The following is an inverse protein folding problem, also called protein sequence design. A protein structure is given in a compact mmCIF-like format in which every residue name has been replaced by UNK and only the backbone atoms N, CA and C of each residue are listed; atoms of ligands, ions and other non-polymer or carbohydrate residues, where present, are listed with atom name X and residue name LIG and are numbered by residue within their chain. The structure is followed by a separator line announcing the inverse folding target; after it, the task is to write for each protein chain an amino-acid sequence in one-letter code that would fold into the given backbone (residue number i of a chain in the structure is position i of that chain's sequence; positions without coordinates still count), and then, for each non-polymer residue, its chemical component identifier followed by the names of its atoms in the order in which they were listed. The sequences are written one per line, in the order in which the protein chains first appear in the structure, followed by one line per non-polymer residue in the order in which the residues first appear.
data_IF_931580733337
#
_entry.id   IF_931580733337
#
_cell.length_a   1.000
_cell.length_b   1.000
_cell.length_c   1.000
_cell.angle_alpha   90.00
_cell.angle_beta   90.00
_cell.angle_gamma   90.00
#
_symmetry.space_group_name_H-M   'P 1'
#
loop_
_entity.id
_entity.type
_entity.pdbx_description
1 polymer ?
#
# COMPACT_ATOMS: atom_id res chain seq x y z
N UNK A 1 16.25 4.84 3.34
CA UNK A 1 17.11 4.89 2.74
C UNK A 1 17.62 7.02 2.48
N UNK A 2 18.25 7.41 3.24
CA UNK A 2 18.03 9.00 2.53
C UNK A 2 18.79 9.26 1.46
N UNK A 3 18.15 10.30 0.73
CA UNK A 3 18.50 11.01 -0.49
C UNK A 3 19.80 11.73 -0.42
N UNK A 4 20.20 12.07 1.25
CA UNK A 4 21.43 12.65 1.76
C UNK A 4 22.37 11.81 1.24
N UNK A 5 21.97 10.62 1.52
CA UNK A 5 23.55 9.50 1.64
C UNK A 5 23.67 9.59 -0.19
N UNK A 6 22.45 8.92 -1.10
CA UNK A 6 22.99 9.05 -2.67
C UNK A 6 23.28 10.25 -3.57
N UNK A 7 23.25 11.60 -2.57
CA UNK A 7 23.65 12.66 -3.69
C UNK A 7 25.50 12.43 -3.05
N UNK A 8 25.86 12.21 -1.55
CA UNK A 8 26.87 12.14 -1.11
C UNK A 8 27.71 11.60 -1.30
N UNK A 9 27.01 10.00 -2.11
CA UNK A 9 27.87 8.72 -2.31
C UNK A 9 28.04 8.30 -0.99
N UNK A 10 27.45 8.39 -0.10
CA UNK A 10 27.98 7.37 1.53
C UNK A 10 27.86 6.00 1.43
N UNK A 11 28.16 5.33 1.32
CA UNK A 11 27.73 3.63 1.81
C UNK A 11 26.67 3.48 2.45
N UNK A 12 25.14 2.88 1.80
CA UNK A 12 24.43 2.52 2.58
C UNK A 12 24.47 1.18 3.85
N UNK A 13 24.39 0.81 4.88
CA UNK A 13 24.21 0.04 5.61
C UNK A 13 23.82 -1.24 5.19
N UNK A 14 24.02 -2.15 5.17
CA UNK A 14 23.42 -3.63 4.51
C UNK A 14 22.95 -4.26 5.78
N UNK A 15 23.32 -4.14 6.97
CA UNK A 15 22.90 -4.84 8.19
C UNK A 15 21.64 -4.62 8.67
N UNK A 16 20.62 -3.99 7.82
CA UNK A 16 19.08 -3.98 8.35
C UNK A 16 18.52 -3.61 7.15
N UNK A 17 16.93 -4.21 7.33
CA UNK A 17 16.43 -3.92 5.83
C UNK A 17 15.71 -2.04 6.20
N UNK A 18 15.65 -1.91 4.79
CA UNK A 18 15.84 0.13 4.45
C UNK A 18 14.39 0.04 4.25
N UNK A 19 12.98 0.49 4.34
CA UNK A 19 12.29 0.51 3.91
C UNK A 19 11.99 2.03 2.78
N UNK A 20 12.73 2.50 2.87
CA UNK A 20 12.80 4.30 2.13
C UNK A 20 13.06 3.58 1.11
N UNK A 21 12.77 3.97 -0.63
CA UNK A 21 13.33 3.89 -1.51
C UNK A 21 14.31 5.08 -1.89
N UNK A 22 15.24 4.92 -3.26
CA UNK A 22 15.79 5.28 -3.85
C UNK A 22 15.41 6.64 -4.73
N UNK A 23 14.70 8.93 -4.33
CA UNK A 23 13.67 9.34 -5.11
C UNK A 23 14.81 9.93 -5.46
N UNK A 24 16.00 9.90 -5.89
CA UNK A 24 16.83 11.05 -6.75
C UNK A 24 16.52 10.92 -8.14
N UNK A 25 16.16 10.03 -8.47
CA UNK A 25 15.75 10.10 -10.02
C UNK A 25 14.05 10.76 -10.19
N UNK A 26 13.73 10.61 -9.20
CA UNK A 26 12.59 11.07 -9.11
C UNK A 26 12.42 12.43 -8.83
N UNK A 27 13.41 13.17 -7.76
CA UNK A 27 13.33 14.68 -8.07
C UNK A 27 14.43 15.15 -8.92
N UNK A 28 15.27 14.74 -9.77
CA UNK A 28 15.80 14.61 -10.97
C UNK A 28 14.73 15.05 -12.28
N UNK A 29 13.97 14.36 -12.26
CA UNK A 29 12.82 14.60 -13.20
C UNK A 29 13.45 13.38 -14.49
N UNK A 30 14.15 11.91 -14.01
CA UNK A 30 14.51 11.30 -14.81
C UNK A 30 13.57 10.23 -14.13
N UNK A 31 12.51 10.27 -13.36
CA UNK A 31 11.64 8.69 -13.38
C UNK A 31 10.07 9.54 -13.03
N UNK A 32 8.77 9.20 -13.23
CA UNK A 32 7.95 9.62 -13.02
C UNK A 32 7.21 9.17 -11.91
N UNK A 33 7.96 8.37 -11.30
CA UNK A 33 7.80 7.76 -9.34
C UNK A 33 8.97 7.27 -9.04
N UNK A 34 8.93 7.23 -7.54
CA UNK A 34 10.29 6.86 -6.75
C UNK A 34 9.70 5.58 -6.32
N UNK A 35 8.35 5.37 -6.11
CA UNK A 35 7.32 3.69 -5.73
C UNK A 35 6.72 3.49 -6.72
N UNK A 36 6.78 2.45 -7.23
CA UNK A 36 5.88 1.21 -7.86
C UNK A 36 4.60 1.01 -6.97
N UNK A 37 4.46 0.60 -5.84
CA UNK A 37 3.55 0.56 -5.12
C UNK A 37 3.67 1.16 -3.59
N UNK A 38 2.89 0.95 -2.92
CA UNK A 38 2.68 1.78 -2.08
C UNK A 38 1.60 0.83 -0.75
N UNK A 39 1.72 0.26 0.30
CA UNK A 39 1.56 -0.10 1.17
C UNK A 39 0.71 0.72 2.30
N UNK A 40 -0.74 0.77 2.52
CA UNK A 40 -1.47 1.53 3.53
C UNK A 40 -1.54 0.39 4.59
N UNK A 41 -1.00 0.54 5.54
CA UNK A 41 -1.09 -0.69 6.87
C UNK A 41 -1.74 0.86 8.46
N UNK A 42 -3.08 0.11 8.23
CA UNK A 42 -4.00 1.16 9.08
C UNK A 42 -3.19 0.75 10.92
N UNK A 43 -2.43 -0.46 10.73
CA UNK A 43 -2.07 -0.65 11.58
C UNK A 43 -0.42 -0.56 12.52
N UNK A 44 -0.35 -0.21 13.90
CA UNK A 44 -0.11 -0.70 14.86
C UNK A 44 -0.21 0.10 16.29
N UNK A 45 -0.79 1.36 16.28
CA UNK A 45 -0.70 2.21 17.47
C UNK A 45 -1.38 1.80 18.45
N UNK A 46 -2.24 0.86 18.76
CA UNK A 46 -2.62 0.45 20.36
C UNK A 46 -3.16 -0.80 20.39
N UNK A 47 -2.83 -1.87 21.04
CA UNK A 47 -3.88 -3.22 21.37
C UNK A 47 -5.10 -2.98 21.31
N UNK A 48 -6.07 -2.16 21.19
CA UNK A 48 -7.30 -2.17 20.44
C UNK A 48 -7.56 -1.63 18.72
N UNK A 49 -6.62 -1.41 18.11
CA UNK A 49 -6.59 -1.31 16.95
C UNK A 49 -5.84 -2.68 16.35
N UNK A 50 -5.42 -3.71 16.83
CA UNK A 50 -5.21 -4.86 16.55
C UNK A 50 -6.31 -5.39 15.47
N UNK A 51 -7.68 -5.12 15.75
CA UNK A 51 -9.01 -5.61 15.68
C UNK A 51 -9.07 -5.32 13.95
N UNK A 52 -8.17 -3.95 13.75
CA UNK A 52 -8.24 -3.44 12.44
C UNK A 52 -7.70 -3.50 11.43
N UNK A 53 -6.94 -4.88 10.88
CA UNK A 53 -6.67 -5.93 10.00
C UNK A 53 -7.19 -5.19 8.62
N UNK A 54 -7.30 -3.75 8.50
CA UNK A 54 -7.59 -3.69 7.19
C UNK A 54 -6.34 -3.29 6.34
N UNK A 55 -5.87 -4.06 5.10
CA UNK A 55 -4.51 -3.82 4.48
C UNK A 55 -5.18 -3.31 3.49
N UNK A 56 -4.38 -1.96 2.88
CA UNK A 56 -4.87 -1.98 1.49
C UNK A 56 -3.19 -1.48 0.47
N UNK A 57 -2.88 -1.91 -0.95
CA UNK A 57 -2.00 -1.60 -1.64
C UNK A 57 -2.68 -0.86 -2.96
N UNK A 58 -1.68 0.44 -3.14
CA UNK A 58 -1.90 0.88 -4.13
C UNK A 58 -0.76 0.67 -5.31
N UNK A 59 -0.88 0.36 -6.42
CA UNK A 59 0.06 0.40 -7.45
C UNK A 59 -0.86 1.58 -8.85
N UNK A 60 0.08 2.38 -9.08
CA UNK A 60 -0.20 2.94 -9.55
C UNK A 60 -1.70 4.09 -9.27
N UNK A 61 -2.71 3.85 -10.28
CA UNK A 61 -4.16 4.33 -10.49
C UNK A 61 -5.00 3.49 -9.34
N UNK A 62 -4.54 2.29 -9.50
CA UNK A 62 -4.97 1.52 -8.73
C UNK A 62 -4.75 1.06 -7.13
N UNK A 63 -5.99 1.20 -6.49
CA UNK A 63 -6.01 0.74 -4.95
C UNK A 63 -6.67 -0.40 -4.84
N UNK A 64 -6.49 -1.32 -3.90
CA UNK A 64 -6.80 -2.86 -3.56
C UNK A 64 -7.32 -2.60 -2.02
N UNK A 65 -8.19 -2.47 -1.36
CA UNK A 65 -8.38 -2.51 0.40
C UNK A 65 -9.09 -3.59 0.58
N UNK A 66 -8.07 -4.87 1.47
CA UNK A 66 -8.89 -6.13 1.54
C UNK A 66 -10.01 -5.73 3.19
N UNK A 67 -10.67 -6.90 2.94
CA UNK A 67 -11.55 -7.25 3.43
C UNK A 67 -11.00 -6.95 5.15
N UNK A 68 -12.07 -6.04 5.74
CA UNK A 68 -11.85 -5.92 7.25
C UNK A 68 -11.92 -7.21 8.30
N UNK A 69 -11.67 -7.71 8.59
CA UNK A 69 -11.85 -8.41 10.04
C UNK A 69 -12.08 -7.42 10.90
N UNK A 70 -13.63 -7.37 10.81
CA UNK A 70 -14.34 -6.79 11.89
C UNK A 70 -14.06 -7.69 13.30
N UNK A 71 -13.53 -7.32 14.36
CA UNK A 71 -13.60 -7.71 15.57
C UNK A 71 -15.24 -7.63 16.06
N UNK A 72 -15.72 -8.16 17.03
CA UNK A 72 -17.10 -7.93 17.93
C UNK A 72 -17.47 -6.84 17.94
N UNK A 73 -16.95 -5.82 18.21
CA UNK A 73 -17.56 -3.97 18.75
C UNK A 73 -17.37 -3.34 17.82
N UNK A 74 -17.60 -3.58 15.94
CA UNK A 74 -17.97 -2.57 15.54
C UNK A 74 -19.07 -3.21 14.48
N UNK A 75 -20.13 -2.18 14.33
CA UNK A 75 -21.57 -2.62 13.99
C UNK A 75 -21.04 -2.13 12.51
N UNK A 76 -20.34 -1.51 11.86
CA UNK A 76 -20.62 -0.67 10.44
C UNK A 76 -18.87 -0.56 9.85
N UNK A 77 -18.49 -1.74 9.92
CA UNK A 77 -16.83 -1.65 9.74
C UNK A 77 -17.11 -2.55 7.94
N UNK A 78 -17.24 -1.76 6.99
CA UNK A 78 -16.84 -2.19 5.56
C UNK A 78 -17.13 -4.14 5.36
N UNK A 79 -17.39 -3.91 3.74
CA UNK A 79 -18.54 -4.80 3.19
C UNK A 79 -18.04 -6.27 3.51
N UNK A 80 -16.66 -6.71 3.80
CA UNK A 80 -16.38 -7.58 4.17
C UNK A 80 -15.54 -8.64 2.68
N UNK A 81 -15.62 -7.96 1.75
CA UNK A 81 -15.24 -8.10 0.68
C UNK A 81 -14.32 -7.26 -0.21
N UNK A 82 -13.41 -7.60 -0.84
CA UNK A 82 -12.24 -7.14 -1.66
C UNK A 82 -12.86 -5.53 -2.04
N UNK A 83 -12.28 -4.45 -2.14
CA UNK A 83 -12.34 -3.70 -2.72
C UNK A 83 -11.23 -2.92 -3.77
N UNK A 84 -11.85 -2.54 -4.68
CA UNK A 84 -10.88 -2.14 -5.90
C UNK A 84 -11.39 -0.67 -6.57
N UNK A 85 -10.52 0.32 -6.10
CA UNK A 85 -10.77 1.53 -6.91
C UNK A 85 -9.46 2.19 -8.02
N UNK A 86 -10.37 2.83 -9.09
CA UNK A 86 -9.54 3.51 -9.82
C UNK A 86 -9.20 4.60 -9.15
N UNK A 87 -8.49 4.98 -8.67
CA UNK A 87 -8.09 6.84 -8.13
C UNK A 87 -7.92 7.75 -9.21
N UNK A 88 -7.90 7.52 -10.46
CA UNK A 88 -7.38 8.89 -11.53
C UNK A 88 -8.87 8.93 -11.93
N UNK A 89 -9.82 7.78 -11.56
CA UNK A 89 -11.48 8.23 -11.91
C UNK A 89 -12.07 8.38 -10.92
N UNK A 90 -11.66 8.33 -9.61
CA UNK A 90 -12.44 8.14 -8.76
C UNK A 90 -11.58 8.18 -7.79
N UNK A 91 -11.26 9.15 -7.05
CA UNK A 91 -10.36 9.76 -6.20
C UNK A 91 -11.57 9.34 -4.72
N UNK A 92 -12.52 9.61 -4.59
CA UNK A 92 -13.04 9.20 -3.29
C UNK A 92 -13.60 7.91 -3.30
N UNK A 93 -13.30 7.20 -3.85
CA UNK A 93 -13.55 5.58 -3.77
C UNK A 93 -15.27 5.17 -3.50
N UNK A 94 -15.69 5.72 -4.31
CA UNK A 94 -17.43 5.73 -4.88
C UNK A 94 -17.94 4.07 -5.02
N UNK A 95 -17.13 4.10 -6.14
CA UNK A 95 -17.21 2.72 -6.81
C UNK A 95 -16.53 1.69 -6.83
N UNK A 96 -16.72 0.33 -6.21
CA UNK A 96 -15.91 -0.95 -6.55
C UNK A 96 -16.08 -1.69 -7.83
N UNK A 97 -14.68 -1.73 -8.03
CA UNK A 97 -14.43 -1.71 -9.24
C UNK A 97 -13.78 -3.56 -9.05
N UNK A 98 -13.69 -4.11 -8.29
CA UNK A 98 -13.35 -5.56 -7.78
C UNK A 98 -13.79 -6.70 -8.76
N UNK A 99 -15.63 -6.51 -8.69
CA UNK A 99 -16.74 -7.56 -9.86
C UNK A 99 -15.58 -7.08 -11.01
N UNK A 100 -15.75 -5.99 -11.80
CA UNK A 100 -15.45 -6.00 -13.60
C UNK A 100 -13.57 -6.14 -13.49
N UNK A 101 -13.04 -5.97 -12.73
CA UNK A 101 -11.39 -6.27 -12.63
C UNK A 101 -10.80 -7.41 -12.25
N UNK A 102 -11.34 -8.43 -11.88
CA UNK A 102 -10.79 -10.02 -11.30
C UNK A 102 -9.33 -10.17 -11.03
N UNK A 103 -8.59 -9.83 -12.30
CA UNK A 103 -7.33 -10.55 -12.90
C UNK A 103 -6.63 -9.06 -12.03
N UNK A 104 -6.71 -7.69 -12.16
CA UNK A 104 -6.44 -6.75 -10.99
C UNK A 104 -6.18 -7.16 -9.71
N UNK A 105 -7.80 -7.60 -8.99
CA UNK A 105 -7.47 -7.94 -7.96
C UNK A 105 -6.75 -9.11 -7.40
N UNK A 106 -6.44 -10.20 -8.39
CA UNK A 106 -5.72 -11.44 -7.94
C UNK A 106 -4.39 -10.52 -7.72
N UNK A 107 -3.70 -10.29 -8.98
CA UNK A 107 -2.03 -9.28 -8.73
C UNK A 107 -1.90 -8.45 -7.58
N UNK A 108 -2.58 -7.46 -7.18
CA UNK A 108 -2.49 -6.31 -6.13
C UNK A 108 -2.61 -7.41 -4.97
N UNK A 109 -3.64 -8.42 -4.76
CA UNK A 109 -3.55 -9.42 -3.41
C UNK A 109 -2.27 -10.19 -3.27
N UNK A 110 -1.88 -10.45 -4.56
CA UNK A 110 -0.21 -11.50 -4.37
C UNK A 110 1.06 -10.05 -4.32
N UNK A 111 0.74 -9.03 -4.35
CA UNK A 111 1.68 -8.07 -3.63
C UNK A 111 1.44 -7.46 -2.74
N UNK A 112 0.37 -7.85 -2.04
CA UNK A 112 -0.37 -7.01 -0.87
C UNK A 112 0.25 -8.70 0.51
N UNK A 113 0.20 -9.60 -0.02
CA UNK A 113 0.97 -10.98 0.43
C UNK A 113 1.82 -10.88 0.10
N UNK A 114 3.01 -10.39 -0.67
CA UNK A 114 3.97 -10.02 -0.32
C UNK A 114 4.84 -9.87 0.79
N UNK A 115 3.85 -8.38 0.91
CA UNK A 115 4.41 -7.34 1.60
C UNK A 115 4.66 -7.05 3.16
N UNK A 116 3.74 -8.61 3.61
CA UNK A 116 3.10 -8.84 4.76
C UNK A 116 4.29 -9.73 5.50
N UNK A 117 5.07 -10.51 4.62
CA UNK A 117 6.17 -11.29 4.80
C UNK A 117 7.61 -10.71 5.39
N UNK A 118 7.66 -9.36 5.28
CA UNK A 118 8.58 -8.77 6.23
C UNK A 118 8.52 -8.58 7.17
#
# INVERSE_FOLDING_TARGET
MCIRDRITGAKIPDDRTIDGVNQLDFILGKSKTARKSYLYNPGSASVQTRILQGNAIREGDWKLISPLKVGWFLEDGGSGKWELYNLKNDIGETTNLAAKYPKKVKRLKSLLQKSEVK
#
